data_IF_032544157714
#
_entry.id   IF_032544157714
#
_cell.length_a   1.000
_cell.length_b   1.000
_cell.length_c   1.000
_cell.angle_alpha   90.00
_cell.angle_beta   90.00
_cell.angle_gamma   90.00
#
_symmetry.space_group_name_H-M   'P 1'
#
loop_
_entity.id
_entity.type
_entity.pdbx_description
1 polymer ?
#
# COMPACT_ATOMS: atom_id res chain seq x y z
N UNK A 1 -41.75 -32.34 -58.90
CA UNK A 1 -40.77 -32.30 -58.33
C UNK A 1 -39.96 -31.65 -58.85
N UNK A 2 -39.59 -30.31 -58.13
CA UNK A 2 -38.17 -29.66 -58.14
C UNK A 2 -38.62 -29.00 -57.04
N UNK A 3 -37.73 -28.87 -55.53
CA UNK A 3 -37.33 -28.30 -54.67
C UNK A 3 -36.94 -27.22 -55.08
N UNK A 4 -37.47 -25.75 -54.43
CA UNK A 4 -37.19 -24.72 -53.96
C UNK A 4 -36.44 -24.37 -52.79
N UNK A 5 -35.46 -24.15 -52.99
CA UNK A 5 -34.66 -24.06 -51.73
C UNK A 5 -34.41 -22.95 -50.94
N UNK A 6 -35.29 -23.04 -49.93
CA UNK A 6 -35.99 -21.94 -48.87
C UNK A 6 -34.58 -21.92 -47.89
N UNK A 7 -33.65 -21.50 -48.09
CA UNK A 7 -31.83 -20.93 -47.44
C UNK A 7 -31.26 -19.31 -48.22
N UNK A 8 -32.62 -19.01 -48.01
CA UNK A 8 -31.79 -17.47 -47.69
C UNK A 8 -32.52 -16.53 -47.20
N UNK A 9 -32.57 -16.40 -45.87
CA UNK A 9 -32.89 -15.46 -45.11
C UNK A 9 -32.50 -15.59 -43.28
N UNK A 10 -31.56 -15.67 -43.32
CA UNK A 10 -31.37 -15.41 -41.53
C UNK A 10 -29.86 -15.66 -41.32
N UNK A 11 -28.75 -14.73 -41.63
CA UNK A 11 -27.51 -14.94 -40.62
C UNK A 11 -26.71 -13.58 -40.44
N UNK A 12 -27.83 -12.29 -41.20
CA UNK A 12 -27.36 -10.81 -41.10
C UNK A 12 -27.21 -10.00 -39.97
N UNK A 13 -26.79 -10.79 -38.25
CA UNK A 13 -27.11 -10.24 -37.81
C UNK A 13 -26.13 -11.13 -36.16
N UNK A 14 -24.80 -11.05 -36.29
CA UNK A 14 -24.12 -10.95 -35.79
C UNK A 14 -22.51 -10.25 -35.51
N UNK A 15 -22.15 -9.20 -36.41
CA UNK A 15 -20.98 -8.79 -36.74
C UNK A 15 -20.76 -7.51 -35.50
N UNK A 16 -21.12 -8.06 -34.34
CA UNK A 16 -20.49 -7.52 -33.27
C UNK A 16 -20.24 -8.25 -31.29
N UNK A 17 -18.92 -8.51 -31.57
CA UNK A 17 -18.16 -8.74 -30.02
C UNK A 17 -17.42 -9.93 -29.97
N UNK A 18 -16.09 -9.40 -30.45
CA UNK A 18 -15.16 -10.33 -30.58
C UNK A 18 -14.40 -9.78 -29.57
N UNK A 19 -13.53 -10.34 -28.71
CA UNK A 19 -12.85 -9.99 -27.60
C UNK A 19 -11.88 -9.22 -28.43
N UNK A 20 -12.03 -7.96 -27.52
CA UNK A 20 -10.45 -7.03 -28.43
C UNK A 20 -9.57 -6.70 -26.85
N UNK A 21 -8.58 -6.43 -27.31
CA UNK A 21 -7.40 -6.26 -26.30
C UNK A 21 -7.56 -4.34 -25.90
N UNK A 22 -8.55 -4.26 -24.60
CA UNK A 22 -8.76 -3.22 -23.86
C UNK A 22 -7.54 -1.63 -24.49
N UNK A 23 -8.23 -0.55 -24.53
CA UNK A 23 -6.87 0.65 -25.14
C UNK A 23 -6.62 1.30 -24.28
N UNK A 24 -6.97 0.35 -22.36
CA UNK A 24 -6.36 0.91 -21.47
C UNK A 24 -4.74 1.28 -21.18
N UNK A 25 -4.16 2.39 -20.63
CA UNK A 25 -3.13 2.01 -20.34
C UNK A 25 -2.90 2.00 -19.00
N UNK A 26 -1.97 0.77 -17.91
CA UNK A 26 -1.59 0.98 -16.72
C UNK A 26 -0.97 1.84 -16.13
N UNK A 27 -1.07 2.08 -14.62
CA UNK A 27 -0.33 2.52 -13.71
C UNK A 27 1.27 2.75 -14.36
N UNK A 28 2.08 1.31 -15.10
CA UNK A 28 3.24 1.86 -15.64
C UNK A 28 3.14 2.26 -16.99
N UNK A 29 2.67 2.76 -17.92
CA UNK A 29 2.68 3.16 -19.18
C UNK A 29 2.02 2.43 -19.81
N UNK A 30 2.05 1.14 -19.59
CA UNK A 30 1.79 -0.10 -20.78
C UNK A 30 0.51 -0.54 -21.39
N UNK A 31 0.25 -0.59 -22.18
CA UNK A 31 -0.90 -0.78 -22.79
C UNK A 31 -1.93 -2.22 -21.64
N UNK A 32 -3.27 -2.12 -21.49
CA UNK A 32 -3.65 -2.82 -20.03
C UNK A 32 -3.59 -4.35 -21.63
N UNK A 33 -3.36 -5.48 -20.56
CA UNK A 33 -3.57 -6.61 -21.78
C UNK A 33 -4.84 -7.62 -21.50
N UNK A 34 -5.77 -7.06 -20.59
CA UNK A 34 -7.27 -7.40 -20.66
C UNK A 34 -8.08 -7.88 -22.04
N UNK A 35 -8.76 -8.56 -22.09
CA UNK A 35 -9.67 -8.90 -23.21
C UNK A 35 -11.24 -8.46 -22.74
N UNK A 36 -11.81 -7.85 -23.78
CA UNK A 36 -13.02 -6.99 -23.61
C UNK A 36 -13.96 -6.37 -24.44
N UNK A 37 -15.02 -6.49 -24.68
CA UNK A 37 -16.44 -6.20 -25.61
C UNK A 37 -16.54 -4.79 -26.14
N UNK A 38 -15.60 -3.95 -24.69
CA UNK A 38 -15.85 -2.71 -24.91
C UNK A 38 -14.42 -1.96 -25.38
N UNK A 39 -14.37 -1.30 -25.70
CA UNK A 39 -13.11 -0.44 -25.49
C UNK A 39 -11.96 -0.14 -24.81
N UNK A 40 -12.81 0.01 -23.45
CA UNK A 40 -11.89 0.01 -22.14
C UNK A 40 -13.10 -1.10 -21.28
N UNK A 41 -11.48 -1.89 -20.44
CA UNK A 41 -12.22 -2.97 -19.87
C UNK A 41 -12.87 -2.24 -18.36
N UNK A 42 -13.13 -3.03 -17.36
CA UNK A 42 -13.73 -2.39 -16.02
C UNK A 42 -13.16 -1.69 -15.39
N UNK A 43 -11.55 -1.79 -15.56
CA UNK A 43 -10.06 -1.19 -15.16
C UNK A 43 -9.65 0.32 -15.41
N UNK A 44 -10.28 0.27 -16.70
CA UNK A 44 -9.64 1.50 -17.94
C UNK A 44 -10.77 2.35 -18.28
N UNK A 45 -12.41 2.02 -17.70
CA UNK A 45 -13.48 2.45 -18.19
C UNK A 45 -13.20 4.38 -18.50
N UNK A 46 -12.89 4.57 -17.22
CA UNK A 46 -12.77 6.14 -16.97
C UNK A 46 -11.65 6.73 -17.94
N UNK A 47 -10.48 5.64 -18.51
CA UNK A 47 -10.06 6.73 -19.67
C UNK A 47 -10.26 6.88 -20.88
N UNK A 48 -11.83 6.11 -20.83
CA UNK A 48 -12.41 6.95 -22.62
C UNK A 48 -13.35 7.84 -22.12
N UNK A 49 -13.33 8.37 -21.50
CA UNK A 49 -14.47 9.56 -20.89
C UNK A 49 -13.18 10.96 -20.79
N UNK A 50 -13.30 11.60 -21.66
CA UNK A 50 -12.56 12.87 -21.37
C UNK A 50 -13.71 13.80 -20.07
N UNK A 51 -12.97 14.21 -18.93
CA UNK A 51 -13.01 14.84 -18.12
C UNK A 51 -14.16 13.62 -16.73
N UNK A 52 -14.00 12.55 -16.81
CA UNK A 52 -13.73 12.03 -15.34
C UNK A 52 -12.54 11.67 -15.11
N UNK A 53 -12.28 12.53 -13.72
CA UNK A 53 -11.41 12.16 -13.01
C UNK A 53 -11.90 11.04 -12.42
N UNK A 54 -10.98 9.76 -11.53
CA UNK A 54 -10.66 8.67 -11.38
C UNK A 54 -11.55 8.81 -10.75
N UNK A 55 -12.89 7.67 -9.91
CA UNK A 55 -14.04 7.90 -9.01
C UNK A 55 -13.38 8.74 -8.10
N UNK A 56 -14.20 9.17 -7.07
CA UNK A 56 -13.81 10.05 -6.05
C UNK A 56 -13.68 8.57 -4.78
N UNK A 57 -12.81 8.03 -4.26
CA UNK A 57 -13.00 6.78 -3.44
C UNK A 57 -12.54 6.94 -2.27
N UNK A 58 -13.71 7.05 -1.40
CA UNK A 58 -13.77 7.07 0.09
C UNK A 58 -13.09 5.81 0.78
N UNK A 59 -12.01 5.96 1.59
CA UNK A 59 -11.26 4.89 2.52
C UNK A 59 -10.66 5.37 3.87
N UNK A 60 -9.64 4.25 3.93
CA UNK A 60 -8.98 4.60 5.17
C UNK A 60 -7.04 4.23 4.98
N UNK A 61 -6.58 5.20 5.35
CA UNK A 61 -5.24 5.02 5.09
C UNK A 61 -4.50 4.64 6.64
N UNK A 62 -4.10 3.06 6.43
CA UNK A 62 -3.40 2.55 7.67
C UNK A 62 -1.65 2.09 7.71
N UNK A 63 -1.01 2.69 8.89
CA UNK A 63 0.62 1.45 8.47
C UNK A 63 0.38 0.41 9.78
N UNK A 64 0.97 -0.70 9.14
CA UNK A 64 1.16 -1.61 9.51
C UNK A 64 2.84 -2.24 9.24
N UNK A 65 3.48 -2.97 10.33
CA UNK A 65 4.48 -3.93 10.16
C UNK A 65 4.61 -5.48 10.45
N UNK A 66 5.60 -5.82 10.28
CA UNK A 66 5.90 -6.98 10.36
C UNK A 66 5.63 -7.18 11.76
N UNK A 67 4.86 -8.75 12.72
CA UNK A 67 5.00 -9.14 14.20
C UNK A 67 5.79 -9.08 14.75
N UNK A 68 6.53 -9.37 14.18
CA UNK A 68 8.09 -9.78 14.98
C UNK A 68 9.03 -8.80 15.31
N UNK A 69 8.79 -7.61 14.41
CA UNK A 69 9.56 -6.19 14.99
C UNK A 69 8.89 -5.74 15.53
N UNK A 70 7.86 -6.06 16.54
CA UNK A 70 7.29 -5.70 17.81
C UNK A 70 7.67 -5.90 19.34
N UNK A 71 8.50 -7.17 18.97
CA UNK A 71 8.91 -7.84 20.34
C UNK A 71 9.93 -7.11 20.90
N UNK A 72 10.20 -6.87 21.88
CA UNK A 72 11.10 -6.38 22.93
C UNK A 72 12.31 -6.43 22.23
N UNK A 73 12.91 -7.65 22.40
CA UNK A 73 14.23 -8.33 21.88
C UNK A 73 14.03 -8.53 20.09
N UNK A 74 13.71 -7.77 19.15
CA UNK A 74 13.14 -8.29 17.53
C UNK A 74 14.22 -9.10 17.08
N UNK A 75 14.55 -10.27 16.68
CA UNK A 75 15.37 -11.08 15.96
C UNK A 75 15.84 -10.20 14.85
N UNK A 76 16.98 -10.47 14.43
CA UNK A 76 17.84 -10.25 12.97
C UNK A 76 17.72 -11.65 12.42
N UNK A 77 16.61 -11.44 11.33
CA UNK A 77 16.09 -12.54 10.58
C UNK A 77 16.91 -12.54 9.22
N UNK A 78 17.86 -13.45 8.80
CA UNK A 78 18.44 -13.81 7.63
C UNK A 78 17.63 -13.21 6.07
N UNK A 79 16.31 -13.59 6.37
CA UNK A 79 15.51 -13.56 5.04
C UNK A 79 15.11 -12.76 4.72
N UNK A 80 14.94 -11.42 6.07
CA UNK A 80 14.56 -10.08 6.11
C UNK A 80 16.00 -9.35 5.65
N UNK A 81 16.14 -8.87 4.56
CA UNK A 81 17.29 -8.38 3.82
C UNK A 81 16.53 -7.25 3.29
N UNK A 82 17.62 -5.99 3.70
CA UNK A 82 17.20 -4.73 2.96
C UNK A 82 18.11 -3.90 2.05
N UNK A 83 17.61 -3.60 1.09
CA UNK A 83 18.94 -2.79 0.24
C UNK A 83 18.86 -1.45 0.56
N UNK A 84 19.83 -1.08 1.61
CA UNK A 84 20.05 0.42 2.12
C UNK A 84 20.33 1.77 0.98
N UNK A 85 19.56 1.49 -0.14
CA UNK A 85 19.23 2.38 -0.98
C UNK A 85 18.80 3.91 -0.61
N UNK A 86 19.62 4.62 0.54
CA UNK A 86 19.14 6.12 0.57
C UNK A 86 19.99 7.03 -0.31
N UNK A 87 19.68 7.91 -1.09
CA UNK A 87 20.56 9.11 -1.44
C UNK A 87 21.31 8.64 -2.38
N UNK A 88 22.13 7.78 -2.66
CA UNK A 88 22.85 7.62 -3.93
C UNK A 88 22.39 6.38 -4.97
N UNK A 89 22.99 6.30 -6.24
CA UNK A 89 22.50 4.97 -7.11
C UNK A 89 23.72 4.27 -7.26
N UNK A 90 25.29 4.86 -7.28
CA UNK A 90 26.37 4.31 -7.64
C UNK A 90 26.91 3.69 -6.37
N UNK A 91 27.36 2.55 -6.28
CA UNK A 91 27.35 1.39 -5.75
C UNK A 91 26.96 1.49 -4.03
N UNK A 92 26.21 0.15 -4.08
CA UNK A 92 26.78 -1.19 -3.36
C UNK A 92 25.79 -2.15 -3.59
N UNK A 93 26.49 -3.67 -4.26
CA UNK A 93 26.01 -4.65 -4.42
C UNK A 93 25.87 -5.42 -2.92
N UNK A 94 25.67 -5.40 -1.53
CA UNK A 94 25.46 -5.78 -0.75
C UNK A 94 24.21 -5.60 -0.04
N UNK A 95 23.83 -6.66 -0.18
CA UNK A 95 22.85 -6.96 1.11
C UNK A 95 22.85 -6.61 2.46
N UNK A 96 22.46 -5.94 3.14
CA UNK A 96 22.41 -5.95 4.26
C UNK A 96 20.93 -6.47 5.34
N UNK A 97 21.73 -7.68 5.99
CA UNK A 97 20.26 -8.17 7.09
C UNK A 97 19.91 -6.88 8.06
N UNK A 98 18.72 -6.92 7.94
CA UNK A 98 17.97 -5.84 8.67
C UNK A 98 18.37 -5.26 10.29
N UNK A 99 18.51 -4.52 10.83
CA UNK A 99 18.70 -4.51 12.18
C UNK A 99 17.36 -4.04 12.55
N UNK A 100 16.39 -4.46 13.47
CA UNK A 100 15.08 -4.17 14.19
C UNK A 100 15.02 -3.12 15.07
N UNK A 101 16.81 -2.92 15.94
CA UNK A 101 16.66 -2.68 17.25
C UNK A 101 16.76 -1.10 17.36
N UNK A 102 16.73 -0.52 16.15
CA UNK A 102 17.13 1.30 15.86
C UNK A 102 16.25 1.79 14.67
N UNK A 103 15.49 1.14 14.07
CA UNK A 103 14.84 1.17 12.98
C UNK A 103 13.37 0.25 12.67
N UNK A 104 12.09 0.91 12.19
CA UNK A 104 11.43 -0.03 12.25
C UNK A 104 10.75 -0.39 10.70
N UNK A 105 10.79 -1.50 10.14
CA UNK A 105 10.47 -1.58 8.66
C UNK A 105 8.75 -1.15 8.87
N UNK A 106 8.12 -0.05 8.00
CA UNK A 106 6.74 -0.29 7.59
C UNK A 106 5.82 -0.22 6.57
N UNK A 107 4.93 -0.45 6.40
CA UNK A 107 4.45 0.17 5.03
C UNK A 107 2.97 0.98 5.46
N UNK A 108 2.25 1.65 4.84
CA UNK A 108 0.94 2.43 4.53
C UNK A 108 0.35 1.53 3.18
N UNK A 109 -0.40 1.81 3.74
CA UNK A 109 -1.69 1.25 2.68
C UNK A 109 -2.87 1.72 2.90
N UNK A 110 -3.62 1.47 1.89
CA UNK A 110 -5.00 2.18 1.84
C UNK A 110 -6.14 1.12 1.92
N UNK A 111 -7.46 1.15 2.22
CA UNK A 111 -8.08 0.44 1.85
C UNK A 111 -9.72 1.15 2.03
N UNK A 112 -10.79 0.32 1.34
CA UNK A 112 -12.29 0.98 1.24
C UNK A 112 -13.18 -0.37 2.12
N UNK A 113 -12.14 -1.14 2.48
CA UNK A 113 -12.99 -2.35 3.57
C UNK A 113 -12.65 -2.15 4.71
N UNK A 114 -13.38 -2.74 5.87
CA UNK A 114 -12.26 -2.59 7.13
C UNK A 114 -10.70 -2.98 6.94
N UNK A 115 -10.03 -2.40 8.09
CA UNK A 115 -8.49 -2.20 8.01
C UNK A 115 -7.91 -4.19 8.54
N UNK A 116 -9.00 -4.66 9.66
CA UNK A 116 -8.56 -6.30 10.05
C UNK A 116 -8.68 -7.09 8.65
N UNK A 117 -9.96 -6.77 7.93
CA UNK A 117 -10.12 -7.47 6.40
C UNK A 117 -8.94 -7.48 5.70
N UNK A 118 -8.56 -6.35 5.50
CA UNK A 118 -6.87 -5.72 4.45
C UNK A 118 -5.84 -6.26 5.03
N UNK A 119 -5.77 -5.87 6.71
CA UNK A 119 -4.48 -7.07 6.73
C UNK A 119 -4.30 -8.57 6.71
N UNK A 120 -5.64 -9.19 7.16
CA UNK A 120 -6.09 -10.56 6.85
C UNK A 120 -5.34 -11.44 5.74
N UNK A 121 -6.10 -10.27 4.81
CA UNK A 121 -6.04 -10.53 2.93
C UNK A 121 -4.06 -10.97 2.64
N UNK A 122 -3.60 -9.84 3.22
CA UNK A 122 -2.28 -9.50 3.31
C UNK A 122 -1.18 -10.53 3.72
N UNK A 123 -1.84 -11.05 5.05
CA UNK A 123 -1.24 -11.45 5.85
C UNK A 123 -1.46 -13.75 5.16
N UNK A 124 -2.46 -13.74 4.34
CA UNK A 124 -3.18 -14.54 3.55
C UNK A 124 -2.13 -14.99 2.47
N UNK A 125 -1.48 -13.61 1.79
CA UNK A 125 -0.93 -14.01 0.65
C UNK A 125 0.71 -13.76 0.50
N UNK A 126 1.27 -13.08 1.90
CA UNK A 126 2.18 -13.02 1.62
C UNK A 126 2.96 -14.21 2.75
N UNK A 127 2.14 -15.06 3.52
CA UNK A 127 2.68 -15.75 4.88
C UNK A 127 3.45 -15.14 5.57
N UNK A 128 2.71 -14.40 6.19
CA UNK A 128 3.43 -13.58 7.06
C UNK A 128 2.45 -12.75 7.85
N UNK A 129 2.82 -12.56 9.61
CA UNK A 129 2.10 -12.07 10.32
C UNK A 129 2.20 -10.67 10.31
N UNK A 130 1.18 -9.44 10.12
CA UNK A 130 1.36 -8.50 9.84
C UNK A 130 0.30 -8.03 11.51
N UNK A 131 1.16 -6.90 12.08
CA UNK A 131 0.77 -5.93 13.11
C UNK A 131 0.29 -4.44 13.06
N UNK A 132 -1.05 -3.96 12.96
CA UNK A 132 -1.17 -2.75 12.85
C UNK A 132 -0.70 -1.57 13.86
N UNK A 133 0.37 -0.76 13.27
CA UNK A 133 0.60 0.60 14.30
C UNK A 133 -0.34 1.62 14.33
N UNK A 134 -0.92 2.04 15.55
CA UNK A 134 -1.66 3.31 16.14
C UNK A 134 -0.63 4.35 16.29
N UNK A 135 -1.12 5.44 16.49
CA UNK A 135 -0.66 6.49 16.99
C UNK A 135 -0.02 5.86 17.95
N UNK A 136 0.56 6.85 18.91
CA UNK A 136 1.07 6.81 20.37
C UNK A 136 1.06 5.06 20.73
N UNK A 137 1.47 4.37 19.95
CA UNK A 137 1.64 2.94 20.23
C UNK A 137 3.53 2.79 21.51
N UNK A 138 3.49 2.99 22.55
CA UNK A 138 4.39 2.77 23.83
C UNK A 138 5.86 2.02 23.14
N UNK A 139 4.82 0.95 22.87
CA UNK A 139 6.04 -0.13 22.19
C UNK A 139 7.23 -0.08 21.15
N UNK A 140 6.30 1.06 20.33
CA UNK A 140 7.35 1.02 19.05
C UNK A 140 9.07 1.73 19.63
N UNK A 141 8.75 2.49 20.53
CA UNK A 141 10.58 3.08 21.04
C UNK A 141 10.60 2.03 22.09
N UNK A 142 11.90 1.13 21.54
CA UNK A 142 12.79 0.68 22.19
C UNK A 142 13.62 2.10 22.90
N UNK A 143 13.41 2.53 23.83
CA UNK A 143 14.22 3.33 24.42
C UNK A 143 14.78 2.22 25.53
N UNK A 144 15.95 2.51 25.91
CA UNK A 144 16.84 1.81 27.49
C UNK A 144 16.21 3.08 28.11
N UNK A 145 15.44 2.38 28.90
CA UNK A 145 14.50 2.94 30.22
C UNK A 145 15.30 3.98 30.85
N UNK A 146 14.82 5.65 29.97
CA UNK A 146 14.90 6.50 30.42
C UNK A 146 13.89 7.14 31.52
N UNK A 147 13.96 6.65 33.09
CA UNK A 147 12.71 6.44 34.11
C UNK A 147 12.42 7.99 34.48
N UNK A 148 12.85 8.85 33.95
CA UNK A 148 12.41 10.20 34.17
C UNK A 148 11.27 10.42 33.29
N UNK A 149 11.76 10.13 31.52
CA UNK A 149 10.01 10.33 30.62
C UNK A 149 9.48 9.44 31.30
N UNK A 150 9.49 8.46 31.57
CA UNK A 150 8.20 7.46 31.82
C UNK A 150 7.39 7.34 33.04
N UNK A 151 8.23 8.22 34.02
CA UNK A 151 7.34 9.18 34.98
C UNK A 151 6.52 10.68 34.44
N UNK A 152 6.73 11.18 33.45
CA UNK A 152 6.21 12.12 33.23
C UNK A 152 5.75 11.78 31.67
N UNK A 153 5.32 10.53 31.61
CA UNK A 153 4.95 10.22 30.09
C UNK A 153 3.23 10.21 30.39
N UNK A 154 2.14 10.54 32.10
CA UNK A 154 1.23 11.02 31.80
C UNK A 154 0.78 12.75 31.80
N UNK A 155 2.14 13.41 31.94
CA UNK A 155 1.63 14.91 31.18
C UNK A 155 1.91 15.46 29.79
N UNK A 156 2.02 14.46 28.78
CA UNK A 156 2.34 14.58 27.48
C UNK A 156 0.94 14.66 26.85
N UNK A 157 0.49 15.77 26.13
CA UNK A 157 -0.57 16.37 25.32
C UNK A 157 -0.94 14.89 24.42
N UNK A 158 -1.62 13.86 24.27
CA UNK A 158 -1.89 12.93 23.21
C UNK A 158 -1.59 13.69 22.43
N UNK A 159 -0.70 13.57 20.81
CA UNK A 159 -0.99 14.45 19.84
C UNK A 159 -2.40 14.37 18.94
N UNK A 160 -3.54 15.07 18.95
CA UNK A 160 -4.64 15.08 18.36
C UNK A 160 -4.47 15.17 16.49
N UNK A 161 -5.01 14.04 16.20
CA UNK A 161 -4.55 14.00 15.17
C UNK A 161 -6.24 14.29 13.90
N UNK A 162 -6.62 14.82 13.51
CA UNK A 162 -7.62 15.60 12.54
C UNK A 162 -8.20 13.89 11.87
N UNK A 163 -7.72 13.48 11.06
CA UNK A 163 -8.25 12.70 10.61
C UNK A 163 -8.31 11.13 10.99
N UNK A 164 -7.70 10.81 12.13
CA UNK A 164 -7.66 9.74 12.80
C UNK A 164 -8.87 9.14 13.48
N UNK A 165 -9.08 8.02 13.30
CA UNK A 165 -10.58 7.52 13.46
C UNK A 165 -9.98 6.36 14.52
N UNK A 166 -9.97 6.59 15.87
CA UNK A 166 -10.27 5.30 16.77
C UNK A 166 -10.61 4.17 16.47
N UNK A 167 -12.23 4.51 16.31
CA UNK A 167 -12.96 3.30 16.09
C UNK A 167 -12.20 2.41 14.38
N UNK A 168 -12.12 2.93 13.54
CA UNK A 168 -11.51 2.59 12.22
C UNK A 168 -10.35 2.27 12.45
N UNK A 169 -9.41 2.60 13.23
CA UNK A 169 -8.32 2.44 13.38
C UNK A 169 -7.39 2.93 11.96
N UNK A 170 -8.14 4.10 11.66
CA UNK A 170 -7.06 4.64 10.00
C UNK A 170 -7.36 6.13 10.31
N UNK A 171 -6.64 6.83 9.15
CA UNK A 171 -7.02 7.73 9.03
C UNK A 171 -8.11 7.93 7.66
N UNK A 172 -9.35 8.39 7.81
CA UNK A 172 -10.49 8.86 6.71
C UNK A 172 -9.84 9.73 6.10
N UNK A 173 -10.37 9.05 4.48
CA UNK A 173 -10.18 9.91 3.62
C UNK A 173 -11.74 10.02 2.92
N UNK A 174 -11.82 11.48 3.05
CA UNK A 174 -13.43 11.47 2.54
C UNK A 174 -13.23 11.30 0.81
N UNK A 175 -12.34 11.81 -0.03
CA UNK A 175 -12.16 11.43 -1.24
C UNK A 175 -10.69 10.91 -1.62
N UNK A 176 -10.62 10.41 -2.69
CA UNK A 176 -9.37 10.26 -3.64
C UNK A 176 -7.97 9.32 -2.58
N UNK A 177 -8.63 8.52 -1.64
CA UNK A 177 -7.63 7.51 -0.86
C UNK A 177 -6.36 7.22 -1.83
N UNK A 178 -6.46 6.73 -3.42
CA UNK A 178 -5.71 6.47 -3.91
C UNK A 178 -4.20 7.45 -4.15
N UNK A 179 -4.60 8.71 -4.29
CA UNK A 179 -4.16 9.75 -4.15
C UNK A 179 -3.11 10.44 -3.26
N UNK A 180 -4.06 10.09 -2.28
CA UNK A 180 -3.26 10.21 -0.74
C UNK A 180 -2.84 9.41 -0.64
N UNK A 181 -2.71 8.14 -0.69
CA UNK A 181 -1.72 7.02 -0.47
C UNK A 181 -0.50 7.23 -1.70
N UNK A 182 -0.24 7.60 -2.45
CA UNK A 182 0.39 7.96 -3.44
C UNK A 182 1.49 9.23 -2.77
N UNK A 183 0.64 10.29 -2.61
CA UNK A 183 1.50 11.58 -2.28
C UNK A 183 1.90 10.70 -1.03
N UNK A 184 1.46 10.33 0.25
CA UNK A 184 2.05 9.91 1.64
C UNK A 184 3.19 8.99 1.36
N UNK A 185 3.44 7.92 0.00
CA UNK A 185 4.16 7.22 -0.32
C UNK A 185 5.87 8.00 -0.80
N UNK A 186 5.48 8.75 -2.08
CA UNK A 186 6.39 10.42 -2.37
C UNK A 186 6.43 10.92 -1.16
N UNK A 187 6.06 11.18 -0.31
CA UNK A 187 6.82 12.11 0.61
C UNK A 187 7.53 11.29 1.37
N UNK A 188 7.17 10.33 2.23
CA UNK A 188 7.99 8.78 3.10
C UNK A 188 8.83 8.54 2.38
N UNK A 189 8.90 8.08 0.78
CA UNK A 189 10.19 7.98 0.85
C UNK A 189 11.59 9.07 -0.28
N UNK A 190 10.90 10.26 0.03
CA UNK A 190 11.92 11.21 -0.27
C UNK A 190 12.38 11.60 1.07
N UNK A 191 11.71 11.32 2.16
CA UNK A 191 12.08 11.65 3.75
C UNK A 191 13.12 10.48 4.42
N UNK A 192 12.87 9.27 3.94
CA UNK A 192 13.23 8.15 4.90
C UNK A 192 13.41 7.35 4.21
N UNK A 193 13.60 7.16 2.45
CA UNK A 193 14.13 6.51 1.53
C UNK A 193 13.11 5.11 1.40
N UNK A 194 13.68 4.29 0.63
CA UNK A 194 13.08 2.74 0.24
C UNK A 194 13.79 1.46 0.96
N UNK A 195 12.49 1.14 1.30
CA UNK A 195 12.93 -0.53 2.18
C UNK A 195 12.33 -1.55 1.26
N UNK A 196 13.35 -2.21 0.41
CA UNK A 196 13.49 -3.43 -0.45
C UNK A 196 13.50 -4.69 0.17
N UNK A 197 12.12 -5.32 0.73
CA UNK A 197 11.61 -6.21 1.80
C UNK A 197 11.33 -7.35 0.42
N UNK A 198 12.30 -8.74 0.34
CA UNK A 198 12.66 -9.97 0.30
C UNK A 198 11.33 -10.95 0.31
N UNK A 199 10.33 -11.05 0.04
CA UNK A 199 9.49 -12.35 0.44
C UNK A 199 9.33 -13.47 -0.10
N UNK A 200 9.54 -14.37 0.59
CA UNK A 200 9.17 -15.59 0.06
C UNK A 200 7.78 -16.08 0.17
N UNK A 201 6.86 -15.84 0.43
CA UNK A 201 5.65 -15.82 0.77
C UNK A 201 4.60 -16.16 -0.10
N UNK A 202 5.01 -14.66 -1.32
CA UNK A 202 4.28 -14.48 -2.50
C UNK A 202 3.82 -15.32 -3.13
N UNK A 203 5.04 -16.07 -3.38
CA UNK A 203 5.33 -17.12 -5.10
C UNK A 203 6.33 -17.94 -4.55
N UNK A 204 6.52 -18.76 -5.45
CA UNK A 204 7.42 -19.47 -5.36
C UNK A 204 9.01 -19.31 -5.01
N UNK A 205 9.22 -18.12 -6.27
CA UNK A 205 10.32 -17.60 -6.24
C UNK A 205 10.19 -16.51 -5.30
N UNK A 206 11.70 -15.42 -4.73
CA UNK A 206 11.71 -14.63 -3.82
C UNK A 206 10.78 -12.97 -4.37
N UNK A 207 9.66 -12.32 -4.27
CA UNK A 207 9.40 -11.91 -4.38
C UNK A 207 9.97 -10.64 -3.79
N UNK A 208 10.12 -8.95 -4.18
CA UNK A 208 10.76 -7.84 -3.74
C UNK A 208 9.37 -6.82 -3.56
N UNK A 209 8.87 -6.58 -2.31
CA UNK A 209 8.19 -5.51 -2.22
C UNK A 209 9.00 -4.11 -2.03
N UNK A 210 8.61 -3.23 -2.78
CA UNK A 210 9.34 -2.04 -2.60
C UNK A 210 8.32 -0.82 -2.06
N UNK A 211 7.42 -1.03 -1.76
CA UNK A 211 6.40 -0.04 -0.64
C UNK A 211 6.66 -0.25 0.46
N UNK A 212 7.46 -0.38 1.02
CA UNK A 212 7.89 -0.20 2.67
C UNK A 212 9.06 0.40 2.85
N UNK A 213 9.27 1.44 3.92
CA UNK A 213 9.85 2.49 4.93
C UNK A 213 10.55 2.05 6.15
N UNK A 214 12.08 2.32 5.57
CA UNK A 214 12.99 2.60 6.62
C UNK A 214 12.69 3.56 7.69
N UNK A 215 12.13 3.55 9.12
CA UNK A 215 11.37 4.69 9.99
C UNK A 215 13.00 4.28 10.64
N UNK A 216 13.37 5.37 11.44
CA UNK A 216 13.90 5.46 12.83
C UNK A 216 13.11 5.50 13.95
N UNK A 217 12.59 4.93 14.90
CA UNK A 217 11.73 4.46 15.88
C UNK A 217 11.61 5.60 16.31
N UNK A 218 12.29 6.14 16.51
CA UNK A 218 12.08 7.39 17.25
C UNK A 218 11.45 8.51 16.47
N UNK A 219 11.15 8.64 15.09
CA UNK A 219 10.56 9.38 14.20
C UNK A 219 9.01 8.63 14.14
N UNK A 220 8.10 7.74 14.61
CA UNK A 220 7.17 6.80 14.28
C UNK A 220 5.92 7.93 14.87
N UNK A 221 6.15 8.67 15.53
CA UNK A 221 4.91 9.92 15.65
C UNK A 221 5.19 10.51 14.75
N UNK A 222 6.43 11.65 13.96
CA UNK A 222 6.44 11.99 13.35
C UNK A 222 5.58 11.60 11.54
N UNK A 223 5.85 10.15 11.63
CA UNK A 223 5.18 9.77 10.55
C UNK A 223 3.72 9.78 10.50
N UNK A 224 3.11 9.71 11.87
CA UNK A 224 1.55 9.58 11.99
C UNK A 224 1.01 11.12 11.53
N UNK A 225 1.62 11.96 12.11
CA UNK A 225 1.43 13.98 11.75
C UNK A 225 1.58 14.21 10.48
N UNK A 226 2.69 13.50 9.68
CA UNK A 226 2.90 13.70 8.45
C UNK A 226 1.55 13.28 7.49
N UNK A 227 1.61 11.30 8.60
CA UNK A 227 -0.08 11.07 7.40
C UNK A 227 -1.21 11.76 7.59
N UNK A 228 -1.49 12.20 9.24
CA UNK A 228 -2.82 13.07 9.16
C UNK A 228 -2.73 14.46 8.04
N UNK A 229 -1.56 15.09 8.40
CA UNK A 229 -1.34 16.04 7.38
C UNK A 229 -1.78 16.12 6.01
N UNK A 230 -1.06 15.31 5.21
CA UNK A 230 -1.76 15.04 3.71
C UNK A 230 -2.65 14.46 3.26
N UNK A 231 -3.23 13.45 4.55
CA UNK A 231 -5.02 13.39 4.56
C UNK A 231 -5.84 14.35 4.98
N UNK A 232 -5.28 15.41 5.54
CA UNK A 232 -6.44 16.65 5.79
C UNK A 232 -6.05 17.73 4.62
N UNK A 233 -4.78 17.62 4.24
CA UNK A 233 -4.51 18.44 2.43
C UNK A 233 -5.27 18.06 1.35
N UNK A 234 -5.12 16.48 1.37
CA UNK A 234 -5.81 15.69 0.02
C UNK A 234 -6.93 15.02 -0.11
N UNK A 235 -7.57 15.05 1.63
CA UNK A 235 -8.33 13.53 1.81
C UNK A 235 -9.14 14.34 2.09
#
# INVERSE_FOLDING_TARGET
>A
MANVDISKHQWELSLSNFPMQCAGITTKGVRCKLRTTETYCKHHIYQGKPHQQPPQQKGLIYVFTLSHLLLEKPPKTNWLRINKGGYDIKQTSSYDVFNPRRCLLIKVGFTTQTIPTRLKQWSSKCRQDFKLLLPNTKHIVISRRDRLSDLFSGLSLEPVYHRYDPAEYGFVCSKNVISVESAIHKYLHSKYGKGNLYCQGCSNDVKIHTEWFLIPRKEMNNVFKDIDRICNELG
#
